data_IF_347443333973
#
_entry.id   IF_347443333973
#
_cell.length_a   1.000
_cell.length_b   1.000
_cell.length_c   1.000
_cell.angle_alpha   90.00
_cell.angle_beta   90.00
_cell.angle_gamma   90.00
#
_symmetry.space_group_name_H-M   'P 1'
#
loop_
_entity.id
_entity.type
_entity.pdbx_description
1 polymer ?
#
# COMPACT_ATOMS: atom_id res chain seq x y z
N UNK A 1 -15.63 3.55 -16.46
CA UNK A 1 -15.19 3.63 -15.51
C UNK A 1 -14.35 4.78 -14.85
N UNK A 2 -15.20 5.91 -13.82
CA UNK A 2 -14.91 7.11 -13.89
C UNK A 2 -14.01 7.09 -12.95
N UNK A 3 -12.75 7.63 -12.96
CA UNK A 3 -11.81 7.97 -12.14
C UNK A 3 -11.85 9.39 -12.31
N UNK A 4 -12.44 10.26 -10.85
CA UNK A 4 -12.86 11.79 -11.39
C UNK A 4 -11.28 12.17 -10.54
N UNK A 5 -10.43 12.64 -11.23
CA UNK A 5 -9.40 13.85 -10.51
C UNK A 5 -9.71 14.81 -10.98
N UNK A 6 -10.32 14.90 -9.39
CA UNK A 6 -10.93 16.80 -9.29
C UNK A 6 -9.53 17.33 -8.89
N UNK A 7 -9.25 17.74 -9.69
CA UNK A 7 -8.69 19.24 -9.60
C UNK A 7 -9.13 20.15 -9.39
N UNK A 8 -9.25 20.82 -8.18
CA UNK A 8 -9.38 21.59 -7.12
C UNK A 8 -8.94 22.65 -7.38
N UNK A 9 -9.27 24.42 -7.50
CA UNK A 9 -8.58 25.47 -8.30
C UNK A 9 -7.63 26.33 -7.48
N UNK A 10 -6.90 26.66 -8.09
CA UNK A 10 -6.39 28.20 -7.70
C UNK A 10 -7.53 29.26 -7.12
N UNK A 11 -7.22 29.30 -5.72
CA UNK A 11 -7.56 30.75 -5.52
C UNK A 11 -6.79 31.59 -4.39
N UNK A 12 -5.98 32.65 -4.43
CA UNK A 12 -4.94 33.43 -3.63
C UNK A 12 -5.31 33.92 -2.03
N UNK A 13 -4.26 34.14 -1.61
CA UNK A 13 -3.71 34.93 -0.60
C UNK A 13 -5.02 35.88 0.34
N UNK A 14 -5.18 34.91 1.56
CA UNK A 14 -5.13 35.87 2.33
C UNK A 14 -4.50 35.18 3.74
N UNK A 15 -3.40 35.64 4.47
CA UNK A 15 -3.06 35.27 5.60
C UNK A 15 -3.71 34.63 6.98
N UNK A 16 -2.35 33.81 7.33
CA UNK A 16 -2.28 33.03 8.42
C UNK A 16 -3.92 31.89 8.28
N UNK A 17 -3.23 30.68 7.76
CA UNK A 17 -3.91 29.32 8.42
C UNK A 17 -2.83 27.73 7.96
N UNK A 18 -1.90 27.14 8.30
CA UNK A 18 -1.68 26.11 8.08
C UNK A 18 -2.51 25.32 7.68
N UNK A 19 -2.25 24.91 6.64
CA UNK A 19 -3.29 23.68 5.63
C UNK A 19 -2.76 22.83 6.92
N UNK A 20 -3.07 21.95 7.89
CA UNK A 20 -2.77 21.34 8.51
C UNK A 20 -2.95 20.00 7.06
N UNK A 21 -1.64 19.54 7.12
CA UNK A 21 -1.75 18.29 5.33
C UNK A 21 -2.22 17.53 5.73
N UNK A 22 -3.97 17.05 5.29
CA UNK A 22 -4.77 16.44 5.34
C UNK A 22 -4.36 14.78 4.99
N UNK A 23 -3.93 14.15 6.64
CA UNK A 23 -2.96 13.15 6.16
C UNK A 23 -4.19 12.17 5.20
N UNK A 24 -3.67 11.53 4.64
CA UNK A 24 -4.33 10.25 3.54
C UNK A 24 -4.77 9.43 4.25
N UNK A 25 -6.21 9.32 4.95
CA UNK A 25 -6.59 8.15 5.68
C UNK A 25 -6.53 6.78 4.83
N UNK A 26 -6.20 6.17 4.33
CA UNK A 26 -6.25 4.39 4.30
C UNK A 26 -7.47 3.72 4.42
N UNK A 27 -8.35 4.19 5.50
CA UNK A 27 -9.89 3.47 5.96
C UNK A 27 -10.84 4.99 6.81
N UNK A 28 -11.23 4.95 6.27
CA UNK A 28 -12.44 5.95 6.93
C UNK A 28 -12.91 5.73 7.66
N UNK A 29 -13.34 6.07 9.35
CA UNK A 29 -14.12 5.58 10.04
C UNK A 29 -15.84 5.10 9.67
N UNK A 30 -16.50 5.66 8.89
CA UNK A 30 -17.61 4.83 8.35
C UNK A 30 -17.57 3.72 7.77
N UNK A 31 -16.07 4.01 7.03
CA UNK A 31 -16.08 2.68 6.09
C UNK A 31 -15.70 1.41 6.84
N UNK A 32 -14.85 1.48 8.24
CA UNK A 32 -14.56 0.56 9.11
C UNK A 32 -16.00 0.44 9.98
N UNK A 33 -16.61 1.35 10.12
CA UNK A 33 -17.95 0.68 10.79
C UNK A 33 -19.06 0.22 9.76
N UNK A 34 -19.03 0.45 8.28
CA UNK A 34 -19.86 -0.36 7.84
C UNK A 34 -19.22 -2.02 7.98
N UNK A 35 -18.14 -2.19 7.46
CA UNK A 35 -17.30 -3.55 7.52
C UNK A 35 -17.32 -4.29 8.58
N UNK A 36 -17.12 -3.63 9.86
CA UNK A 36 -17.41 -4.38 11.02
C UNK A 36 -19.10 -4.20 11.86
N UNK A 37 -19.94 -4.27 10.90
CA UNK A 37 -21.39 -3.74 11.09
C UNK A 37 -21.52 -3.30 12.33
N UNK A 38 -21.23 -2.30 12.75
CA UNK A 38 -21.59 -0.92 14.22
C UNK A 38 -21.37 0.14 13.05
N UNK A 39 -22.20 1.34 14.16
CA UNK A 39 -23.03 2.56 13.80
C UNK A 39 -21.49 3.28 13.50
N UNK A 40 -21.85 4.77 12.56
CA UNK A 40 -20.76 5.58 13.17
C UNK A 40 -21.05 6.31 13.73
N UNK A 41 -19.59 6.34 14.53
CA UNK A 41 -19.26 7.37 15.74
C UNK A 41 -19.42 5.82 16.98
N UNK A 42 -19.62 4.89 16.62
CA UNK A 42 -19.29 4.42 18.05
C UNK A 42 -17.94 4.23 18.43
N UNK A 43 -17.57 4.17 19.74
CA UNK A 43 -16.46 4.26 20.38
C UNK A 43 -15.38 2.80 20.27
N UNK A 44 -16.33 1.97 20.23
CA UNK A 44 -15.38 0.86 19.10
C UNK A 44 -14.66 0.66 18.25
N UNK A 45 -15.26 1.63 17.27
CA UNK A 45 -14.38 2.05 15.94
C UNK A 45 -12.77 2.54 16.15
N UNK A 46 -12.85 3.36 17.34
CA UNK A 46 -11.67 4.06 17.81
C UNK A 46 -11.09 3.32 18.24
N UNK A 47 -11.26 2.18 19.38
CA UNK A 47 -10.40 0.81 19.57
C UNK A 47 -9.91 0.37 18.57
N UNK A 48 -10.92 -0.10 17.36
CA UNK A 48 -11.05 -1.29 16.41
C UNK A 48 -9.37 -0.65 15.68
N UNK A 49 -9.35 1.02 15.61
CA UNK A 49 -8.34 1.29 14.93
C UNK A 49 -7.10 1.44 15.21
N UNK A 50 -6.97 1.63 16.53
CA UNK A 50 -6.05 1.63 17.22
C UNK A 50 -5.39 0.52 17.42
N UNK A 51 -6.11 -1.27 17.61
CA UNK A 51 -5.60 -2.53 18.17
C UNK A 51 -5.20 -2.98 16.49
N UNK A 52 -6.00 -2.79 15.60
CA UNK A 52 -5.97 -3.33 14.00
C UNK A 52 -4.03 -2.85 14.20
N UNK A 53 -3.48 -1.87 14.05
CA UNK A 53 -2.45 -1.08 13.48
C UNK A 53 -2.45 -0.28 12.36
N UNK A 54 -4.21 -0.15 11.88
CA UNK A 54 -4.14 0.86 10.96
C UNK A 54 -4.21 2.14 11.07
N UNK A 55 -4.08 2.67 12.44
CA UNK A 55 -2.91 3.94 12.26
C UNK A 55 -1.26 4.20 12.26
N UNK A 56 -1.05 2.83 12.71
CA UNK A 56 0.68 2.48 12.25
C UNK A 56 0.25 2.43 10.88
N UNK A 57 -0.14 2.05 10.13
CA UNK A 57 -0.38 1.55 8.25
C UNK A 57 -0.84 3.04 7.93
N UNK A 58 -1.04 3.99 8.31
CA UNK A 58 -1.88 5.09 8.06
C UNK A 58 -0.58 6.23 8.06
N UNK A 59 0.38 5.91 9.59
CA UNK A 59 1.68 6.90 8.98
C UNK A 59 2.94 6.20 8.28
N UNK A 60 2.88 4.87 8.13
CA UNK A 60 3.51 4.45 7.20
C UNK A 60 3.20 5.23 5.71
N UNK A 61 2.36 5.02 5.37
CA UNK A 61 1.45 5.19 3.84
C UNK A 61 1.66 6.86 3.92
N UNK A 62 1.53 7.82 4.38
CA UNK A 62 2.13 9.24 4.71
C UNK A 62 3.16 9.61 4.60
N UNK A 63 4.18 8.78 5.52
CA UNK A 63 5.90 9.12 5.06
C UNK A 63 6.00 7.87 3.97
N UNK A 64 5.42 7.34 3.16
CA UNK A 64 5.93 7.32 1.98
C UNK A 64 5.50 8.25 0.92
N UNK A 65 4.58 9.53 1.35
CA UNK A 65 4.36 10.16 0.34
C UNK A 65 3.46 9.89 -1.02
N UNK A 66 4.40 10.39 -1.99
CA UNK A 66 4.30 10.58 -3.77
C UNK A 66 5.02 9.45 -4.43
N UNK A 67 5.66 8.72 -3.41
CA UNK A 67 6.57 7.66 -4.30
C UNK A 67 6.06 6.80 -5.09
N UNK A 68 6.33 6.24 -5.90
CA UNK A 68 5.91 5.44 -6.91
C UNK A 68 6.33 4.02 -7.25
N UNK A 69 6.13 3.11 -7.79
CA UNK A 69 6.69 1.67 -8.44
C UNK A 69 7.53 1.32 -7.40
N UNK A 70 8.78 0.72 -7.98
CA UNK A 70 9.66 0.18 -7.22
C UNK A 70 9.88 0.40 -5.86
N UNK A 71 10.32 1.52 -6.03
CA UNK A 71 10.57 2.56 -4.90
C UNK A 71 9.52 2.62 -3.55
N UNK A 72 8.32 3.17 -3.84
CA UNK A 72 7.33 2.83 -3.07
C UNK A 72 7.52 1.62 -2.04
N UNK A 73 7.72 0.32 -3.08
CA UNK A 73 7.72 -1.04 -2.43
C UNK A 73 8.63 -1.04 -1.82
N UNK A 74 9.81 -0.66 -2.14
CA UNK A 74 11.33 -0.64 -0.99
C UNK A 74 11.06 -0.19 -0.10
N UNK A 75 10.81 1.46 -0.06
CA UNK A 75 10.37 2.11 1.40
C UNK A 75 9.33 1.61 2.12
N UNK A 76 8.38 1.23 1.98
CA UNK A 76 7.20 0.60 2.02
C UNK A 76 7.59 -1.05 2.81
N UNK A 77 8.33 -1.46 2.37
CA UNK A 77 8.98 -2.92 3.33
C UNK A 77 10.13 -2.38 4.25
N UNK A 78 10.83 -1.53 3.84
CA UNK A 78 11.85 -1.05 5.12
C UNK A 78 11.02 -0.55 6.39
N UNK A 79 9.89 0.23 6.18
CA UNK A 79 9.26 0.87 7.36
C UNK A 79 8.30 0.08 7.74
N UNK A 80 8.15 -1.26 7.22
CA UNK A 80 7.63 -2.21 7.69
C UNK A 80 8.35 -3.24 8.84
N UNK A 81 9.91 -2.70 8.61
CA UNK A 81 11.30 -4.17 8.78
C UNK A 81 11.13 -5.35 8.71
N UNK A 82 11.02 -5.06 7.26
CA UNK A 82 10.85 -6.44 6.52
C UNK A 82 11.93 -6.61 5.81
N UNK A 83 13.25 -7.20 6.08
CA UNK A 83 14.29 -7.61 5.36
C UNK A 83 14.18 -9.19 4.29
N UNK A 84 14.33 -8.91 2.94
CA UNK A 84 14.20 -9.96 2.10
C UNK A 84 15.30 -10.59 1.68
N UNK A 85 15.49 -11.84 1.89
CA UNK A 85 16.81 -12.86 1.86
C UNK A 85 16.57 -13.41 0.44
N UNK A 86 17.24 -12.94 -0.56
CA UNK A 86 17.07 -13.57 -1.60
C UNK A 86 18.31 -15.04 -2.25
N UNK A 87 18.12 -15.76 -1.97
CA UNK A 87 19.43 -16.76 -2.57
C UNK A 87 19.70 -16.10 -4.70
N UNK A 88 21.13 -15.46 -4.79
CA UNK A 88 20.86 -14.75 -6.27
C UNK A 88 21.22 -16.04 -7.10
N UNK A 89 21.21 -17.45 -6.96
CA UNK A 89 21.25 -18.50 -7.51
C UNK A 89 20.15 -18.66 -7.99
N UNK A 90 18.80 -18.40 -6.90
CA UNK A 90 17.36 -18.84 -7.62
C UNK A 90 16.91 -17.98 -8.52
N UNK A 91 17.44 -16.42 -8.04
CA UNK A 91 16.62 -14.94 -9.21
C UNK A 91 17.45 -15.29 -10.75
N UNK A 92 18.85 -16.35 -10.62
CA UNK A 92 19.61 -16.34 -11.69
C UNK A 92 18.62 -17.64 -12.98
N UNK A 93 18.15 -18.33 -12.27
CA UNK A 93 17.13 -19.54 -12.70
C UNK A 93 15.95 -18.64 -13.66
N UNK A 94 15.29 -17.41 -12.77
CA UNK A 94 14.51 -16.93 -13.53
C UNK A 94 14.44 -16.72 -15.71
N UNK A 95 13.51 -17.32 -15.88
CA UNK A 95 13.38 -17.07 -17.47
C UNK A 95 13.70 -15.41 -18.10
N UNK A 96 14.82 -14.99 -18.83
CA UNK A 96 14.38 -13.96 -18.84
C UNK A 96 14.15 -13.22 -20.08
N UNK A 97 13.19 -14.43 -21.15
CA UNK A 97 12.19 -14.13 -22.00
C UNK A 97 10.76 -15.73 -21.79
N UNK A 98 10.25 -15.01 -22.71
CA UNK A 98 9.31 -15.27 -22.62
C UNK A 98 8.15 -15.52 -21.76
N UNK A 99 6.76 -16.68 -21.68
CA UNK A 99 6.04 -16.69 -20.52
C UNK A 99 6.64 -17.41 -19.17
N UNK A 100 6.41 -16.82 -17.97
CA UNK A 100 6.89 -17.38 -16.81
C UNK A 100 5.16 -17.07 -15.83
N UNK A 101 5.04 -18.07 -14.90
CA UNK A 101 4.33 -17.70 -13.84
C UNK A 101 5.40 -17.88 -12.93
N UNK A 102 4.80 -17.33 -11.67
CA UNK A 102 5.33 -17.14 -10.57
C UNK A 102 4.42 -17.39 -9.33
N UNK A 103 4.35 -18.65 -8.52
CA UNK A 103 3.79 -19.18 -7.63
C UNK A 103 4.03 -19.66 -6.28
N UNK A 104 3.74 -18.40 -5.50
CA UNK A 104 4.42 -18.54 -4.07
C UNK A 104 2.86 -19.04 -3.11
N UNK A 105 3.57 -19.77 -2.05
CA UNK A 105 2.38 -19.65 -0.44
C UNK A 105 2.64 -18.13 -0.19
N UNK A 106 1.11 -17.67 0.59
CA UNK A 106 1.39 -15.91 0.74
C UNK A 106 1.03 -15.76 2.61
N UNK A 107 1.60 -16.38 3.35
CA UNK A 107 0.91 -16.34 4.81
C UNK A 107 1.37 -15.37 5.18
N UNK A 108 1.67 -14.41 4.90
CA UNK A 108 1.37 -13.17 5.47
C UNK A 108 0.44 -12.05 4.87
N UNK A 109 -0.08 -12.49 3.59
CA UNK A 109 -0.81 -11.58 2.92
C UNK A 109 -0.16 -10.54 1.78
N UNK A 110 -0.98 -9.40 1.38
CA UNK A 110 -0.52 -8.64 0.60
C UNK A 110 1.33 -8.16 1.11
N UNK A 111 1.99 -8.47 2.19
CA UNK A 111 3.62 -8.01 2.15
C UNK A 111 4.33 -8.93 1.57
N UNK A 112 3.72 -10.32 1.13
CA UNK A 112 5.02 -11.14 0.25
C UNK A 112 4.67 -10.88 -1.12
N UNK A 113 3.56 -10.45 -1.82
CA UNK A 113 3.23 -9.80 -3.32
C UNK A 113 4.26 -8.67 -3.07
N UNK A 114 4.39 -7.45 -2.18
CA UNK A 114 4.76 -6.66 -2.23
C UNK A 114 6.61 -7.28 -2.18
N UNK A 115 7.22 -8.15 -1.58
CA UNK A 115 7.94 -8.77 -1.55
C UNK A 115 8.61 -9.31 -3.04
N UNK A 116 7.71 -10.09 -3.31
CA UNK A 116 7.67 -10.79 -5.04
C UNK A 116 7.85 -9.80 -5.68
N UNK A 117 7.10 -8.32 -5.67
CA UNK A 117 7.42 -7.37 -7.02
C UNK A 117 8.40 -7.16 -6.65
N UNK A 118 9.14 -6.65 -5.21
CA UNK A 118 10.28 -5.74 -5.30
C UNK A 118 11.39 -6.97 -5.57
N UNK A 119 11.08 -7.95 -5.47
CA UNK A 119 12.34 -8.80 -6.01
C UNK A 119 12.42 -9.21 -7.79
N UNK A 120 11.21 -9.18 -8.09
CA UNK A 120 10.66 -9.60 -9.32
C UNK A 120 10.91 -8.27 -10.21
N UNK A 121 11.12 -7.55 -10.26
CA UNK A 121 10.77 -6.55 -10.83
C UNK A 121 12.03 -6.33 -11.06
N UNK A 122 12.97 -6.40 -10.50
CA UNK A 122 15.10 -6.19 -10.72
C UNK A 122 14.97 -7.06 -11.94
N UNK A 123 15.00 -8.53 -12.21
CA UNK A 123 14.94 -9.32 -12.93
C UNK A 123 14.07 -9.61 -14.16
N UNK A 124 12.97 -8.94 -14.35
CA UNK A 124 11.90 -8.81 -14.74
C UNK A 124 11.46 -7.17 -15.15
N UNK A 125 11.55 -6.74 -15.46
CA UNK A 125 11.10 -4.99 -15.67
C UNK A 125 9.56 -4.83 -16.45
N UNK A 126 9.16 -6.09 -17.24
CA UNK A 126 8.05 -6.66 -17.77
C UNK A 126 7.06 -6.90 -17.21
N UNK A 127 7.16 -7.52 -15.88
CA UNK A 127 6.38 -8.39 -14.70
C UNK A 127 4.84 -7.41 -14.54
N UNK A 128 3.72 -8.33 -14.89
CA UNK A 128 2.68 -7.88 -14.61
C UNK A 128 2.57 -8.39 -13.42
N UNK A 129 0.92 -7.82 -12.47
CA UNK A 129 0.92 -8.50 -11.40
C UNK A 129 -1.36 -8.76 -11.45
N UNK A 130 -1.54 -9.70 -11.35
CA UNK A 130 -2.75 -10.40 -11.33
C UNK A 130 -3.61 -10.19 -10.11
N UNK A 131 -3.90 -9.01 -9.83
CA UNK A 131 -4.96 -8.89 -8.36
C UNK A 131 -6.31 -9.40 -8.77
N UNK A 132 -7.37 -9.91 -7.67
CA UNK A 132 -8.85 -10.03 -8.07
C UNK A 132 -9.17 -9.44 -6.69
N UNK A 133 -10.39 -8.93 -6.79
CA UNK A 133 -10.86 -8.15 -5.73
C UNK A 133 -11.43 -8.80 -4.52
N UNK A 134 -11.18 -10.37 -5.10
CA UNK A 134 -11.80 -11.00 -3.97
C UNK A 134 -10.76 -12.09 -3.68
N UNK A 135 -10.28 -11.98 -2.05
CA UNK A 135 -10.27 -13.41 -1.38
C UNK A 135 -11.16 -13.46 -0.28
#
# INVERSE_FOLDING_TARGET
MNIAILRQRSMERNGYLWKVEEQRRIVRPAELAKASHMRPGDPRITLLTEVSGLRKLERVYNEVGDRHGDEFVRVLLEQLGVHLEVDPEDLARVPKEGGVAFVANHPYGAVDGLALLHILSGVRPDLKVMANFLL
#
